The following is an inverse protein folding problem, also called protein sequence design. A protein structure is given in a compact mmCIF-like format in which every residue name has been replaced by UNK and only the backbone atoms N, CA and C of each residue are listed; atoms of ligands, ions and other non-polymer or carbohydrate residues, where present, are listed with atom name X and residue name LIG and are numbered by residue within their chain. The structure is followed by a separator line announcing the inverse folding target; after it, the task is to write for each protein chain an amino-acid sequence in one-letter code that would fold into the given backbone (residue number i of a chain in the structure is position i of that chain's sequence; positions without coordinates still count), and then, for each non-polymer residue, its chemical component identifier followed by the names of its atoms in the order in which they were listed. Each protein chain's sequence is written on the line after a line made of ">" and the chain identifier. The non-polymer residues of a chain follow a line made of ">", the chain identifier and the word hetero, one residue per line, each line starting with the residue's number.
data_IF_012595756645
#
_entry.id   IF_012595756645
#
_cell.length_a   1.000
_cell.length_b   1.000
_cell.length_c   1.000
_cell.angle_alpha   90.00
_cell.angle_beta   90.00
_cell.angle_gamma   90.00
#
_symmetry.space_group_name_H-M   'P 1'
#
loop_
_entity.id
_entity.type
_entity.pdbx_description
1 polymer ?
#
# COMPACT_ATOMS: atom_id res chain seq x y z
N UNK A 1 -17.15 6.59 5.68
CA UNK A 1 -15.68 7.03 6.35
C UNK A 1 -14.41 6.07 5.82
N UNK A 2 -13.88 6.52 4.58
CA UNK A 2 -12.76 5.70 4.58
C UNK A 2 -10.96 5.80 5.44
N UNK A 3 -10.14 4.74 5.29
CA UNK A 3 -9.02 4.66 5.43
C UNK A 3 -8.18 4.31 4.68
N UNK A 4 -7.11 4.75 4.85
CA UNK A 4 -5.73 5.03 3.87
C UNK A 4 -5.52 2.97 4.28
N UNK A 5 -4.52 2.97 3.09
CA UNK A 5 -3.67 1.48 3.29
C UNK A 5 -2.83 1.12 4.33
N UNK A 6 -2.60 2.01 4.92
CA UNK A 6 -1.50 2.02 6.23
C UNK A 6 -2.80 1.78 7.76
N UNK A 7 -3.82 2.71 8.04
CA UNK A 7 -4.37 2.00 8.85
C UNK A 7 -5.16 0.72 8.84
N UNK A 8 -6.03 0.28 7.83
CA UNK A 8 -6.24 -0.58 7.42
C UNK A 8 -5.55 -2.21 7.63
N UNK A 9 -4.12 -2.17 7.56
CA UNK A 9 -3.03 -2.84 7.88
C UNK A 9 -3.04 -2.95 9.27
N UNK A 10 -3.14 -1.56 10.14
CA UNK A 10 -3.26 -2.24 11.57
C UNK A 10 -4.08 -2.63 12.39
N UNK A 11 -5.58 -2.80 11.73
CA UNK A 11 -6.70 -2.65 11.80
C UNK A 11 -6.45 -4.76 11.56
N UNK A 12 -5.89 -4.89 10.42
CA UNK A 12 -6.07 -6.39 10.31
C UNK A 12 -4.68 -7.19 10.89
N UNK A 13 -3.72 -6.42 11.11
CA UNK A 13 -2.58 -7.08 11.74
C UNK A 13 -3.43 -7.41 13.24
N UNK A 14 -3.69 -6.56 13.92
CA UNK A 14 -4.78 -6.89 15.26
C UNK A 14 -5.40 -7.55 15.58
N UNK A 15 -6.24 -8.37 14.18
CA UNK A 15 -6.78 -9.13 13.75
C UNK A 15 -6.76 -10.30 13.31
N UNK A 16 -4.89 -10.58 13.44
CA UNK A 16 -4.27 -12.19 13.48
C UNK A 16 -4.04 -12.10 11.77
N UNK A 17 -4.28 -10.68 10.75
CA UNK A 17 -4.23 -10.90 9.16
C UNK A 17 -2.43 -11.23 9.27
N UNK A 18 -2.20 -12.51 8.57
CA UNK A 18 -0.10 -12.29 8.31
C UNK A 18 -0.08 -11.23 7.17
N UNK A 19 0.77 -10.27 7.75
CA UNK A 19 1.08 -8.55 6.74
C UNK A 19 2.57 -9.06 7.14
N UNK A 20 3.72 -7.94 5.79
CA UNK A 20 4.17 -7.73 5.97
C UNK A 20 4.62 -6.65 6.39
N UNK A 21 5.60 -6.49 7.29
CA UNK A 21 6.04 -5.40 8.10
C UNK A 21 6.06 -3.99 7.16
N UNK A 22 5.28 -2.94 7.79
CA UNK A 22 5.77 -1.63 7.07
C UNK A 22 5.42 -0.53 8.22
N UNK A 23 6.38 0.30 7.66
CA UNK A 23 6.17 1.71 8.63
C UNK A 23 5.82 3.06 7.25
N UNK A 24 4.63 4.07 7.88
CA UNK A 24 4.58 5.35 7.21
C UNK A 24 5.47 6.30 7.43
N UNK A 25 6.04 7.20 6.24
CA UNK A 25 6.68 8.09 6.43
C UNK A 25 6.39 9.45 5.80
N UNK A 26 6.22 10.70 6.38
CA UNK A 26 5.89 11.89 5.98
C UNK A 26 7.28 12.78 5.05
N UNK A 27 8.19 12.03 5.43
CA UNK A 27 9.42 12.53 4.78
C UNK A 27 10.35 11.61 4.01
N UNK A 28 11.12 11.90 3.04
CA UNK A 28 12.30 11.19 2.47
C UNK A 28 13.16 9.97 3.32
N UNK A 29 13.44 11.44 4.36
CA UNK A 29 14.39 10.90 5.30
C UNK A 29 13.95 9.66 6.29
N UNK A 30 12.48 9.56 6.85
CA UNK A 30 12.03 8.62 7.52
C UNK A 30 12.08 7.62 6.47
N UNK A 31 11.49 7.43 4.96
CA UNK A 31 11.55 6.43 4.33
C UNK A 31 12.81 5.62 4.37
N UNK A 32 13.64 6.38 4.31
CA UNK A 32 15.30 6.20 3.82
C UNK A 32 15.67 4.77 5.35
N UNK A 33 15.40 5.72 6.80
CA UNK A 33 15.55 5.09 7.86
C UNK A 33 14.75 3.49 8.13
N UNK A 34 13.31 3.60 7.47
CA UNK A 34 12.74 2.60 7.30
C UNK A 34 12.99 1.46 6.44
N UNK A 35 13.37 1.89 5.35
CA UNK A 35 13.57 0.69 4.55
C UNK A 35 15.10 0.69 4.91
N UNK A 36 15.92 0.92 5.74
CA UNK A 36 17.15 0.68 6.11
C UNK A 36 16.79 -0.21 7.09
N UNK A 37 16.11 -0.12 8.00
CA UNK A 37 15.42 -1.03 9.09
C UNK A 37 15.06 -2.31 8.94
N UNK A 38 14.20 -2.47 7.25
CA UNK A 38 13.07 -3.57 6.98
C UNK A 38 14.62 -4.26 6.04
N UNK A 39 15.28 -3.43 5.30
CA UNK A 39 16.82 -4.31 4.58
C UNK A 39 16.21 -4.70 3.21
N UNK A 40 17.13 -4.64 2.21
CA UNK A 40 17.18 -5.22 1.18
C UNK A 40 15.96 -4.18 0.15
N UNK A 41 15.31 -5.17 -0.90
CA UNK A 41 14.58 -4.15 -1.75
C UNK A 41 12.88 -4.00 -0.96
N UNK A 42 12.58 -3.02 -1.22
CA UNK A 42 11.23 -2.11 -0.81
C UNK A 42 10.41 -1.68 -1.96
N UNK A 43 9.21 -1.38 -1.37
CA UNK A 43 8.29 -0.86 -1.91
C UNK A 43 7.62 0.68 -1.52
N UNK A 44 7.42 1.57 -2.29
CA UNK A 44 7.12 2.56 -1.65
C UNK A 44 5.87 3.12 -2.23
N UNK A 45 5.02 3.52 -1.31
CA UNK A 45 3.44 3.53 -2.01
C UNK A 45 2.97 4.80 -1.63
N UNK A 46 2.01 5.81 -1.71
CA UNK A 46 1.58 7.11 -1.99
C UNK A 46 0.54 6.10 -1.01
N UNK A 47 0.12 7.16 -0.12
CA UNK A 47 -0.71 6.86 0.85
C UNK A 47 -2.32 8.09 0.33
N UNK A 48 -3.25 7.77 -0.29
CA UNK A 48 -4.45 8.92 -0.93
C UNK A 48 -5.69 7.70 -0.92
N UNK A 49 -7.27 8.03 -0.77
CA UNK A 49 -8.16 7.59 -1.24
C UNK A 49 -8.53 7.05 -2.20
N UNK A 50 -7.39 6.61 -3.31
CA UNK A 50 -7.68 6.95 -4.91
C UNK A 50 -7.18 5.90 -5.05
N UNK A 51 -7.81 4.65 -5.63
CA UNK A 51 -7.37 3.36 -6.65
C UNK A 51 -6.32 3.53 -8.14
N UNK A 52 -5.51 2.85 -8.69
CA UNK A 52 -4.94 3.20 -9.37
C UNK A 52 -3.33 3.82 -9.30
N UNK A 53 -2.81 4.10 -8.55
CA UNK A 53 -2.01 4.44 -7.47
C UNK A 53 -0.58 4.05 -8.06
N UNK A 54 -0.51 2.63 -8.55
CA UNK A 54 0.93 2.19 -9.58
C UNK A 54 0.65 3.03 -10.85
N UNK A 55 -0.47 3.12 -11.54
CA UNK A 55 -0.43 3.69 -12.37
C UNK A 55 -0.36 5.19 -12.67
N UNK A 56 -0.57 5.99 -11.54
CA UNK A 56 -0.27 7.07 -11.66
C UNK A 56 1.24 7.51 -11.01
N UNK A 57 1.65 6.70 -11.08
CA UNK A 57 3.37 6.91 -10.39
C UNK A 57 3.63 6.75 -9.13
N UNK A 58 2.49 6.43 -8.26
CA UNK A 58 2.46 6.49 -6.89
C UNK A 58 2.91 5.21 -6.27
N UNK A 59 3.34 4.22 -6.82
CA UNK A 59 4.32 2.82 -6.18
C UNK A 59 5.59 2.83 -6.90
N UNK A 60 6.39 2.72 -6.26
CA UNK A 60 7.58 2.38 -7.06
C UNK A 60 8.72 1.54 -6.07
N UNK A 61 9.13 0.62 -7.02
CA UNK A 61 9.85 -0.14 -6.28
C UNK A 61 11.33 0.34 -6.10
N UNK A 62 12.54 0.08 -4.78
CA UNK A 62 13.67 0.70 -4.57
C UNK A 62 14.38 -0.40 -3.71
N UNK A 63 15.34 -0.36 -4.53
CA UNK A 63 16.09 -1.48 -4.18
C UNK A 63 17.35 -0.70 -2.97
N UNK A 64 17.21 -0.83 -1.51
CA UNK A 64 17.67 -0.03 -0.52
C UNK A 64 17.88 0.96 -0.22
N UNK A 65 17.70 1.49 1.14
CA UNK A 65 17.24 3.13 1.33
C UNK A 65 17.78 4.13 0.73
N UNK A 66 18.91 4.41 0.40
CA UNK A 66 18.75 5.84 -0.28
C UNK A 66 17.92 5.77 -2.21
N UNK A 67 17.66 4.53 -2.59
CA UNK A 67 16.41 4.37 -3.38
C UNK A 67 15.20 4.53 -2.81
N UNK A 68 14.92 4.39 -2.00
CA UNK A 68 13.50 4.69 -0.82
C UNK A 68 13.28 5.76 -0.35
N UNK A 69 14.74 6.63 -0.33
CA UNK A 69 14.64 8.04 -0.08
C UNK A 69 14.01 9.21 -1.28
N UNK A 70 15.05 8.28 -2.92
CA UNK A 70 14.61 9.08 -3.84
C UNK A 70 13.15 8.57 -4.14
N UNK A 71 12.99 7.25 -4.48
CA UNK A 71 11.55 7.22 -4.78
C UNK A 71 10.51 7.92 -3.37
N UNK A 72 10.52 7.95 -2.46
CA UNK A 72 9.61 8.77 -1.49
C UNK A 72 9.90 10.13 -1.85
N UNK A 73 10.78 11.17 -2.01
CA UNK A 73 10.50 12.42 -2.46
C UNK A 73 10.18 12.54 -3.86
N UNK A 74 10.04 12.00 -4.78
CA UNK A 74 9.36 11.59 -5.97
C UNK A 74 7.89 11.60 -5.73
N UNK A 75 7.56 10.85 -5.08
CA UNK A 75 6.25 10.60 -4.54
C UNK A 75 5.31 11.47 -3.53
N UNK A 76 5.82 12.01 -2.53
CA UNK A 76 5.79 12.87 -1.59
C UNK A 76 5.29 14.10 -2.20
N UNK A 77 4.20 14.71 -2.15
CA UNK A 77 3.90 16.22 -2.71
C UNK A 77 2.88 16.04 -4.37
N UNK A 78 2.81 14.57 -4.82
CA UNK A 78 2.49 14.11 -5.89
C UNK A 78 1.11 14.90 -5.79
N UNK A 79 0.82 14.95 -6.76
CA UNK A 79 -1.20 14.82 -6.60
C UNK A 79 -1.88 13.83 -7.72
N UNK A 80 -2.47 13.29 -7.04
CA UNK A 80 -3.20 11.81 -7.38
C UNK A 80 -4.71 11.44 -7.89
N UNK A 81 -5.07 11.50 -8.96
CA UNK A 81 -6.55 12.04 -9.00
C UNK A 81 -6.83 13.49 -8.33
N UNK A 82 -6.22 14.08 -8.17
CA UNK A 82 -6.74 15.43 -7.34
C UNK A 82 -6.35 15.52 -6.17
N UNK A 83 -5.58 14.30 -5.64
CA UNK A 83 -5.65 14.16 -3.92
C UNK A 83 -3.87 14.47 -3.92
N UNK A 84 -3.46 15.41 -2.87
CA UNK A 84 -1.94 15.36 -2.72
C UNK A 84 -1.73 13.94 -1.91
N UNK A 85 -0.58 13.94 -1.99
CA UNK A 85 0.06 13.02 -1.34
C UNK A 85 1.10 13.12 -0.24
N UNK A 86 0.80 13.64 0.78
CA UNK A 86 1.59 13.91 2.28
C UNK A 86 1.95 12.74 2.89
N UNK A 87 1.90 11.57 2.63
CA UNK A 87 2.67 10.26 3.48
C UNK A 87 2.75 9.42 2.74
N UNK A 88 3.65 8.44 2.54
CA UNK A 88 4.02 7.10 1.64
C UNK A 88 3.98 5.90 2.74
N UNK A 89 3.71 4.69 2.44
CA UNK A 89 4.10 3.36 3.31
C UNK A 89 4.98 2.58 2.37
N UNK A 90 6.50 2.45 3.68
CA UNK A 90 7.33 1.68 2.84
C UNK A 90 6.91 0.06 3.62
N UNK A 91 7.51 -0.83 2.80
CA UNK A 91 7.03 -2.09 2.53
C UNK A 91 8.16 -3.21 2.23
N UNK A 92 8.64 -3.99 2.59
CA UNK A 92 9.27 -5.09 1.90
C UNK A 92 8.87 -5.34 0.52
N UNK A 93 9.41 -5.70 -1.00
CA UNK A 93 8.99 -6.34 -1.77
C UNK A 93 9.08 -7.74 -1.71
N UNK A 94 7.97 -7.75 -1.89
CA UNK A 94 8.02 -9.59 -2.42
C UNK A 94 8.10 -10.26 -3.56
N UNK A 95 8.23 -11.45 -3.70
CA UNK A 95 8.08 -12.02 -4.63
C UNK A 95 6.74 -12.80 -4.92
N UNK A 96 6.06 -12.10 -5.77
CA UNK A 96 4.51 -13.13 -5.37
C UNK A 96 4.79 -13.62 -6.92
N UNK A 97 4.16 -15.23 -5.65
CA UNK A 97 3.94 -16.10 -7.59
C UNK A 97 2.65 -16.15 -8.03
N UNK A 98 1.58 -15.82 -7.31
CA UNK A 98 0.42 -15.37 -7.81
C UNK A 98 -1.01 -14.69 -6.95
N UNK A 99 -1.73 -13.91 -7.66
CA UNK A 99 -2.14 -12.87 -6.82
C UNK A 99 -3.62 -13.72 -7.45
N UNK A 100 -4.74 -12.95 -5.87
CA UNK A 100 -6.04 -13.39 -6.18
C UNK A 100 -7.19 -12.30 -5.59
N UNK A 101 -8.07 -11.98 -5.79
CA UNK A 101 -8.71 -10.63 -5.17
C UNK A 101 -10.09 -11.63 -3.74
N UNK A 102 -9.74 -10.86 -2.96
CA UNK A 102 -10.43 -11.25 -1.72
C UNK A 102 -11.24 -9.99 -1.19
N UNK A 103 -12.64 -9.97 -1.21
CA UNK A 103 -13.31 -8.84 -0.88
C UNK A 103 -14.52 -9.21 0.14
N UNK A 104 -14.69 -8.07 1.11
CA UNK A 104 -15.93 -8.45 1.69
C UNK A 104 -16.66 -7.24 1.96
N UNK A 105 -18.14 -7.65 1.59
CA UNK A 105 -18.99 -6.75 1.49
C UNK A 105 -20.37 -6.68 1.84
N UNK A 106 -21.22 -5.74 2.45
CA UNK A 106 -22.65 -6.11 3.06
C UNK A 106 -23.64 -6.04 1.85
N UNK A 107 -23.96 -7.41 1.15
CA UNK A 107 -25.05 -7.37 0.27
C UNK A 107 -26.12 -6.26 0.71
N UNK A 108 -26.94 -5.65 0.08
CA UNK A 108 -27.80 -4.93 0.51
C UNK A 108 -29.34 -5.67 0.08
N UNK A 109 -29.14 -6.99 -0.97
CA UNK A 109 -30.55 -8.01 -1.01
C UNK A 109 -30.65 -8.71 -0.29
N UNK A 110 -29.31 -9.41 0.20
CA UNK A 110 -29.48 -10.32 1.82
C UNK A 110 -29.47 -9.71 2.69
N UNK A 111 -28.74 -8.60 2.89
CA UNK A 111 -28.31 -8.02 4.08
C UNK A 111 -27.32 -8.70 5.16
N UNK A 112 -26.39 -8.93 4.31
CA UNK A 112 -25.68 -9.85 5.13
C UNK A 112 -24.42 -9.71 4.51
N UNK A 113 -23.02 -9.72 5.23
CA UNK A 113 -21.33 -10.10 4.62
C UNK A 113 -21.50 -10.97 3.93
N UNK A 114 -21.02 -10.90 2.48
CA UNK A 114 -20.75 -11.69 1.51
C UNK A 114 -19.29 -11.57 1.25
N UNK A 115 -18.40 -12.68 0.70
CA UNK A 115 -17.40 -12.98 0.66
C UNK A 115 -17.09 -13.26 -0.97
N UNK A 116 -16.12 -12.44 -1.88
CA UNK A 116 -15.95 -12.23 -2.91
C UNK A 116 -14.53 -12.96 -2.89
N UNK A 117 -14.06 -13.79 -3.88
CA UNK A 117 -12.79 -14.35 -4.14
C UNK A 117 -12.74 -14.83 -5.80
N UNK A 118 -11.91 -14.35 -6.30
CA UNK A 118 -11.11 -14.41 -8.16
C UNK A 118 -9.95 -14.76 -7.62
N UNK A 119 -9.44 -16.14 -8.49
CA UNK A 119 -8.19 -16.20 -9.07
C UNK A 119 -7.36 -14.92 -9.60
N UNK A 120 -8.27 -14.25 -10.53
CA UNK A 120 -7.40 -13.37 -11.42
C UNK A 120 -7.66 -11.66 -10.07
N UNK A 121 -6.36 -11.57 -9.41
CA UNK A 121 -5.65 -11.06 -8.56
C UNK A 121 -5.01 -9.77 -9.14
N UNK A 122 -5.00 -8.28 -9.03
CA UNK A 122 -4.51 -7.23 -9.42
C UNK A 122 -4.89 -6.70 -10.50
N UNK A 123 -6.37 -6.74 -11.09
CA UNK A 123 -6.84 -6.74 -11.99
C UNK A 123 -8.55 -5.90 -11.73
N UNK A 124 -8.88 -5.16 -12.44
CA UNK A 124 -10.21 -4.50 -11.82
C UNK A 124 -11.87 -5.52 -11.91
N UNK A 125 -11.77 -5.66 -10.96
CA UNK A 125 -13.00 -6.90 -10.84
C UNK A 125 -14.79 -6.53 -10.04
#
# INVERSE_FOLDING_TARGET
>A
MNLHEYQAREILKRAGVPMPDAAVAATPDEARTTAARLGGKVVVKAQVHAGGRGKAGGVKLADGADAAKAAASAILGMTIKGLAVHKVLVAPAAEIASESYVGIVVDRASQRPVLMVSAAGGIDI
#
